data_IF_560075068582
#
_entry.id   IF_560075068582
#
_cell.length_a   1.000
_cell.length_b   1.000
_cell.length_c   1.000
_cell.angle_alpha   90.00
_cell.angle_beta   90.00
_cell.angle_gamma   90.00
#
_symmetry.space_group_name_H-M   'P 1'
#
loop_
_entity.id
_entity.type
_entity.pdbx_description
1 polymer ?
#
# COMPACT_ATOMS: atom_id res chain seq x y z
N UNK A 1 -14.07 69.64 -23.90
CA UNK A 1 -14.19 69.27 -25.16
C UNK A 1 -12.82 68.40 -26.19
N UNK A 2 -12.01 69.45 -25.78
CA UNK A 2 -11.02 68.51 -26.63
C UNK A 2 -10.21 67.24 -25.39
N UNK A 3 -10.10 67.95 -24.42
CA UNK A 3 -9.48 67.76 -23.25
C UNK A 3 -10.03 65.73 -22.75
N UNK A 4 -11.47 65.86 -22.72
CA UNK A 4 -11.96 64.94 -23.00
C UNK A 4 -11.94 63.68 -23.74
N UNK A 5 -11.75 63.95 -24.91
CA UNK A 5 -11.48 62.75 -25.81
C UNK A 5 -10.08 61.98 -25.73
N UNK A 6 -8.46 63.09 -25.54
CA UNK A 6 -7.65 62.65 -25.02
C UNK A 6 -7.45 61.82 -24.13
N UNK A 7 -8.48 61.97 -23.08
CA UNK A 7 -8.43 61.13 -21.95
C UNK A 7 -8.95 59.72 -22.23
N UNK A 8 -10.09 59.63 -22.89
CA UNK A 8 -10.42 58.33 -23.06
C UNK A 8 -9.88 57.40 -23.81
N UNK A 9 -8.66 58.16 -25.07
CA UNK A 9 -8.11 57.49 -25.83
C UNK A 9 -6.74 57.16 -24.86
N UNK A 10 -6.30 57.55 -24.03
CA UNK A 10 -5.40 57.28 -22.72
C UNK A 10 -5.93 56.06 -21.88
N UNK A 11 -7.37 56.28 -21.15
CA UNK A 11 -7.74 54.82 -21.07
C UNK A 11 -7.72 53.54 -21.69
N UNK A 12 -8.42 53.88 -22.97
CA UNK A 12 -8.76 52.72 -23.90
C UNK A 12 -7.37 52.21 -24.45
N UNK A 13 -6.50 52.86 -24.56
CA UNK A 13 -5.04 52.44 -24.90
C UNK A 13 -4.31 51.52 -23.63
N UNK A 14 -4.68 51.76 -22.13
CA UNK A 14 -4.40 51.11 -21.40
C UNK A 14 -5.14 50.05 -20.53
N UNK A 15 -6.42 49.63 -21.15
CA UNK A 15 -7.24 49.11 -21.45
C UNK A 15 -6.60 47.86 -21.71
N UNK A 16 -6.53 48.11 -22.96
CA UNK A 16 -5.64 47.31 -24.45
C UNK A 16 -4.29 46.25 -23.87
N UNK A 17 -3.51 47.30 -23.37
CA UNK A 17 -1.83 46.75 -22.70
C UNK A 17 -2.12 46.18 -21.41
N UNK A 18 -3.57 46.07 -20.73
CA UNK A 18 -3.74 45.34 -19.80
C UNK A 18 -4.26 43.92 -19.83
N UNK A 19 -4.88 44.23 -20.69
CA UNK A 19 -5.81 43.02 -21.50
C UNK A 19 -4.57 42.14 -22.03
N UNK A 20 -3.83 42.71 -22.81
CA UNK A 20 -2.44 41.99 -23.57
C UNK A 20 -1.22 41.50 -22.40
N UNK A 21 -1.29 41.60 -21.43
CA UNK A 21 -0.84 41.73 -20.13
C UNK A 21 -1.43 40.14 -19.13
N UNK A 22 -2.92 40.26 -19.14
CA UNK A 22 -3.79 39.23 -18.61
C UNK A 22 -3.33 38.39 -19.65
N UNK A 23 -3.48 38.15 -20.54
CA UNK A 23 -3.12 36.86 -21.94
C UNK A 23 -1.58 36.25 -21.74
N UNK A 24 -0.65 36.92 -21.75
CA UNK A 24 0.78 36.96 -21.09
C UNK A 24 0.31 35.89 -19.99
N UNK A 25 -0.04 36.60 -18.97
CA UNK A 25 0.23 35.70 -17.47
C UNK A 25 -0.84 34.13 -17.77
N UNK A 26 -1.70 34.58 -18.33
CA UNK A 26 -2.29 33.04 -18.56
C UNK A 26 -1.69 32.33 -18.95
N UNK A 27 -0.95 32.38 -20.00
CA UNK A 27 0.26 31.82 -21.02
C UNK A 27 0.97 31.20 -20.32
N UNK A 28 1.81 31.81 -19.58
CA UNK A 28 2.90 31.72 -18.34
C UNK A 28 2.36 31.12 -17.22
N UNK A 29 1.34 31.11 -16.74
CA UNK A 29 0.78 30.50 -15.57
C UNK A 29 0.19 28.90 -16.37
N UNK A 30 -0.48 28.57 -17.24
CA UNK A 30 -0.61 27.12 -17.96
C UNK A 30 0.99 26.66 -17.84
N UNK A 31 2.00 27.12 -18.73
CA UNK A 31 3.24 27.05 -18.93
C UNK A 31 3.66 26.46 -17.76
N UNK A 32 3.44 27.01 -16.75
CA UNK A 32 3.91 26.56 -15.33
C UNK A 32 3.47 25.50 -14.80
N UNK A 33 2.05 25.77 -14.63
CA UNK A 33 1.12 24.28 -14.54
C UNK A 33 1.75 22.77 -14.85
N UNK A 34 1.42 22.74 -16.64
CA UNK A 34 1.87 21.99 -17.62
C UNK A 34 3.92 20.94 -17.09
N UNK A 35 4.58 22.16 -16.69
CA UNK A 35 5.73 21.84 -16.16
C UNK A 35 5.74 21.52 -15.16
N UNK A 36 5.07 21.40 -14.17
CA UNK A 36 4.80 21.08 -12.70
C UNK A 36 4.02 19.52 -12.91
N UNK A 37 3.09 19.31 -14.13
CA UNK A 37 2.00 18.36 -14.04
C UNK A 37 3.52 17.15 -14.72
N UNK A 38 3.87 17.23 -15.02
CA UNK A 38 5.00 16.53 -16.08
C UNK A 38 6.31 16.18 -15.01
N UNK A 39 6.56 16.97 -13.95
CA UNK A 39 7.35 16.72 -12.97
C UNK A 39 6.67 16.21 -12.08
N UNK A 40 5.70 16.29 -11.72
CA UNK A 40 4.85 15.40 -10.41
C UNK A 40 4.81 13.98 -11.20
N UNK A 41 4.10 13.85 -12.16
CA UNK A 41 4.07 12.31 -12.88
C UNK A 41 5.56 11.56 -12.92
N UNK A 42 6.60 12.64 -13.38
CA UNK A 42 8.03 11.61 -13.17
C UNK A 42 8.03 11.15 -11.67
N UNK A 43 8.15 12.00 -10.94
CA UNK A 43 8.30 11.64 -9.17
C UNK A 43 7.04 10.67 -8.95
N UNK A 44 5.94 10.98 -9.23
CA UNK A 44 5.24 9.49 -9.16
C UNK A 44 5.58 8.28 -9.87
N UNK A 45 6.28 8.35 -10.61
CA UNK A 45 6.81 7.23 -11.36
C UNK A 45 8.21 6.33 -10.50
N UNK A 46 8.61 7.40 -10.14
CA UNK A 46 9.65 7.14 -9.36
C UNK A 46 9.31 6.50 -8.00
N UNK A 47 8.28 7.11 -7.17
CA UNK A 47 8.02 6.61 -6.43
C UNK A 47 6.93 5.08 -6.40
N UNK A 48 6.02 4.82 -7.79
CA UNK A 48 5.54 4.11 -7.16
C UNK A 48 6.99 2.44 -7.46
N UNK A 49 8.09 2.72 -8.87
CA UNK A 49 8.67 1.66 -8.67
C UNK A 49 9.75 1.44 -7.49
N UNK A 50 9.79 2.59 -6.85
CA UNK A 50 10.63 2.51 -5.32
C UNK A 50 9.47 1.69 -4.33
N UNK A 51 8.35 1.98 -4.06
CA UNK A 51 7.38 1.49 -3.15
C UNK A 51 6.72 -0.22 -3.64
N UNK A 52 6.87 -0.50 -4.72
CA UNK A 52 6.69 -1.83 -5.33
C UNK A 52 8.04 -2.65 -4.78
N UNK A 53 9.16 -2.03 -4.77
CA UNK A 53 10.26 -2.48 -5.10
C UNK A 53 10.47 -3.27 -3.00
N UNK A 54 9.96 -2.25 -2.64
CA UNK A 54 9.93 -2.22 -0.97
C UNK A 54 9.19 -3.12 -0.54
N UNK A 55 8.07 -3.22 -1.17
CA UNK A 55 6.66 -3.98 -0.99
C UNK A 55 6.91 -5.32 -1.08
N UNK A 56 7.49 -5.77 -2.50
CA UNK A 56 8.14 -7.02 -2.72
C UNK A 56 9.14 -7.75 -1.89
N UNK A 57 10.34 -6.65 -1.72
CA UNK A 57 11.37 -7.03 -0.11
C UNK A 57 10.91 -7.19 1.00
N UNK A 58 9.48 -7.03 1.34
CA UNK A 58 8.81 -6.94 2.46
C UNK A 58 8.14 -8.33 2.51
N UNK A 59 7.52 -8.91 1.44
CA UNK A 59 7.05 -9.87 1.44
C UNK A 59 8.05 -11.39 1.17
N UNK A 60 9.05 -11.50 0.83
CA UNK A 60 10.32 -11.97 0.62
C UNK A 60 11.08 -12.26 1.95
N UNK A 61 11.08 -11.47 2.76
CA UNK A 61 11.44 -11.36 4.14
C UNK A 61 10.35 -12.18 4.84
N UNK A 62 9.28 -11.42 4.67
CA UNK A 62 8.13 -12.74 5.27
C UNK A 62 8.66 -14.14 4.74
N UNK A 63 8.37 -14.21 4.15
CA UNK A 63 8.65 -15.86 3.20
C UNK A 63 9.49 -16.28 3.90
N UNK A 64 11.03 -15.61 3.70
CA UNK A 64 12.70 -16.07 4.50
C UNK A 64 12.09 -16.48 5.89
N UNK A 65 11.53 -15.79 6.66
CA UNK A 65 10.81 -15.67 8.02
C UNK A 65 10.01 -17.05 8.19
N UNK A 66 9.03 -17.22 7.14
CA UNK A 66 8.08 -18.48 7.47
C UNK A 66 8.90 -19.74 7.39
N UNK A 67 9.70 -19.77 6.46
CA UNK A 67 10.84 -20.57 6.13
C UNK A 67 11.37 -21.36 7.22
N UNK A 68 12.27 -20.04 7.82
CA UNK A 68 12.61 -20.72 9.34
C UNK A 68 11.87 -21.16 10.26
N UNK A 69 10.79 -20.83 10.50
CA UNK A 69 9.69 -20.80 11.15
C UNK A 69 9.51 -22.59 10.99
N UNK A 70 9.18 -22.73 9.62
CA UNK A 70 8.49 -24.22 8.74
C UNK A 70 10.20 -25.45 9.68
N UNK A 71 11.30 -25.03 9.44
CA UNK A 71 12.33 -25.41 9.83
C UNK A 71 12.74 -25.71 11.27
N UNK A 72 12.34 -25.03 11.79
CA UNK A 72 12.38 -24.93 13.67
C UNK A 72 10.93 -25.73 14.15
N UNK A 73 9.98 -25.57 13.12
CA UNK A 73 8.86 -27.02 13.46
C UNK A 73 9.38 -28.40 13.29
N UNK A 74 10.21 -28.45 11.94
CA UNK A 74 10.45 -29.42 11.29
C UNK A 74 11.16 -30.28 13.03
N UNK A 75 12.42 -29.88 13.18
CA UNK A 75 13.05 -29.89 14.25
C UNK A 75 12.22 -30.05 16.26
N UNK A 76 11.30 -29.62 16.41
CA UNK A 76 10.25 -29.83 16.84
C UNK A 76 9.37 -30.88 16.92
N UNK A 77 9.18 -31.24 16.05
CA UNK A 77 8.56 -32.87 15.49
C UNK A 77 9.50 -33.66 15.99
N UNK A 78 10.55 -33.64 15.01
CA UNK A 78 11.67 -34.32 15.24
C UNK A 78 11.31 -35.18 17.26
N UNK A 79 12.21 -33.91 17.83
CA UNK A 79 12.29 -33.58 19.43
C UNK A 79 10.41 -34.34 19.98
N UNK A 80 9.68 -33.72 19.37
CA UNK A 80 8.68 -34.33 20.69
C UNK A 80 8.39 -35.89 20.39
N UNK A 81 8.26 -35.99 18.96
CA UNK A 81 7.65 -37.58 18.57
C UNK A 81 9.05 -38.56 19.24
N UNK A 82 10.44 -38.28 19.00
CA UNK A 82 11.15 -38.96 19.61
C UNK A 82 10.97 -39.17 21.23
N UNK A 83 10.76 -37.70 21.70
CA UNK A 83 10.21 -37.88 23.29
C UNK A 83 8.96 -38.68 23.57
N UNK A 84 7.93 -38.29 23.19
CA UNK A 84 6.39 -39.22 22.98
C UNK A 84 6.55 -41.09 22.98
N UNK A 85 7.84 -41.31 22.13
CA UNK A 85 7.80 -42.72 21.94
C UNK A 85 8.14 -43.14 22.67
N UNK A 86 9.44 -42.43 23.24
CA UNK A 86 10.57 -43.07 24.56
C UNK A 86 9.55 -43.38 25.70
N UNK A 87 8.82 -42.18 25.90
CA UNK A 87 7.69 -42.45 27.05
C UNK A 87 6.61 -43.50 26.73
N UNK A 88 6.06 -44.15 25.88
CA UNK A 88 5.22 -45.08 25.46
C UNK A 88 6.00 -46.56 26.14
N UNK A 89 7.50 -46.42 25.54
CA UNK A 89 7.85 -47.44 25.34
C UNK A 89 8.25 -47.73 26.82
N UNK A 90 8.71 -46.49 27.50
CA UNK A 90 8.63 -47.01 29.21
C UNK A 90 7.77 -47.10 30.03
N UNK A 91 6.84 -46.79 29.82
CA UNK A 91 5.61 -46.33 30.94
C UNK A 91 3.97 -47.09 30.05
N UNK A 92 3.58 -48.75 30.43
CA UNK A 92 2.50 -49.03 30.33
C UNK A 92 2.07 -48.47 30.86
N UNK A 93 1.00 -48.02 29.64
CA UNK A 93 -0.62 -47.23 30.50
C UNK A 93 -1.17 -48.24 31.77
N UNK A 94 -1.10 -49.74 31.51
CA UNK A 94 -1.76 -50.41 32.50
C UNK A 94 -0.94 -50.11 33.74
N UNK A 95 0.08 -49.61 33.97
CA UNK A 95 1.18 -49.32 34.84
C UNK A 95 1.23 -47.95 35.50
N UNK A 96 0.50 -47.40 34.72
CA UNK A 96 0.41 -45.50 35.41
C UNK A 96 -0.27 -45.80 36.64
N UNK A 97 -0.01 -45.18 37.54
CA UNK A 97 -0.56 -44.80 38.96
C UNK A 97 -1.71 -43.48 39.02
N UNK A 98 -1.48 -43.21 38.32
CA UNK A 98 -2.11 -41.61 37.83
C UNK A 98 -3.83 -41.67 36.89
N UNK A 99 -4.53 -41.69 37.54
CA UNK A 99 -5.66 -41.15 36.53
C UNK A 99 -5.41 -40.49 35.29
N UNK A 100 -5.19 -41.02 34.34
CA UNK A 100 -5.15 -40.23 32.58
C UNK A 100 -6.43 -39.84 32.38
N UNK A 101 -6.63 -39.05 31.46
CA UNK A 101 -7.81 -38.37 30.82
C UNK A 101 -7.62 -39.65 29.84
N UNK A 102 -9.20 -39.76 29.32
CA UNK A 102 -9.34 -40.73 28.04
C UNK A 102 -9.17 -40.37 27.01
N UNK A 103 -8.80 -38.69 26.58
CA UNK A 103 -7.99 -38.42 24.92
C UNK A 103 -6.36 -39.06 25.33
N UNK A 104 -6.09 -38.57 26.36
CA UNK A 104 -4.50 -38.86 27.00
C UNK A 104 -4.33 -40.81 26.41
N UNK A 105 -5.55 -41.34 26.87
CA UNK A 105 -5.22 -42.95 27.22
C UNK A 105 -5.31 -43.17 25.37
N UNK A 106 -6.13 -42.45 25.09
CA UNK A 106 -6.56 -43.22 23.04
C UNK A 106 -5.13 -42.51 23.00
N UNK A 107 -4.32 -41.10 22.82
CA UNK A 107 -3.42 -40.87 22.10
C UNK A 107 -1.91 -41.69 22.44
N UNK A 108 -2.10 -42.58 23.35
CA UNK A 108 -0.82 -43.57 23.55
C UNK A 108 -1.11 -44.71 23.71
N UNK A 109 -2.26 -45.20 23.28
CA UNK A 109 -2.93 -46.42 22.93
C UNK A 109 -1.58 -47.31 22.38
N UNK A 110 -1.56 -46.88 21.28
CA UNK A 110 -0.15 -47.33 20.46
C UNK A 110 0.62 -46.81 19.47
N UNK A 111 1.70 -46.85 19.13
CA UNK A 111 2.13 -46.15 18.38
C UNK A 111 2.00 -45.07 17.28
N UNK A 112 0.87 -46.22 16.49
CA UNK A 112 0.30 -45.84 15.05
C UNK A 112 -0.69 -44.33 15.31
N UNK A 113 -1.56 -44.24 16.83
CA UNK A 113 -2.37 -43.81 16.80
C UNK A 113 -1.68 -42.39 17.28
N UNK A 114 -0.57 -42.36 18.17
CA UNK A 114 0.65 -41.29 18.62
C UNK A 114 0.94 -40.84 17.27
N UNK A 115 1.46 -41.35 16.56
CA UNK A 115 2.11 -41.21 15.25
C UNK A 115 1.09 -40.20 13.93
N UNK A 116 -0.06 -40.42 14.42
CA UNK A 116 -0.96 -40.18 13.59
C UNK A 116 -1.80 -38.78 14.15
N UNK A 117 -1.83 -38.87 15.30
CA UNK A 117 -2.25 -37.33 16.28
C UNK A 117 -1.00 -36.63 15.94
N UNK A 118 0.70 -37.18 15.76
CA UNK A 118 1.49 -35.61 16.05
C UNK A 118 1.70 -35.86 14.30
N UNK A 119 1.63 -36.13 13.30
CA UNK A 119 1.31 -35.71 12.05
C UNK A 119 0.23 -34.68 11.92
N UNK A 120 -0.62 -35.19 12.32
CA UNK A 120 -1.91 -33.75 12.06
C UNK A 120 -1.77 -32.77 12.88
N UNK A 121 -1.11 -32.65 14.16
CA UNK A 121 -0.45 -31.48 14.93
C UNK A 121 0.77 -30.54 13.92
N UNK A 122 1.50 -31.61 13.26
CA UNK A 122 2.45 -30.73 12.14
C UNK A 122 1.89 -30.33 11.50
N UNK A 123 1.26 -31.12 10.14
CA UNK A 123 0.44 -30.58 9.58
C UNK A 123 -0.07 -28.91 9.90
N UNK A 124 -1.12 -28.82 11.07
CA UNK A 124 -1.90 -27.96 11.55
C UNK A 124 -1.07 -26.66 11.64
N UNK A 125 0.57 -26.68 12.56
CA UNK A 125 1.04 -25.55 12.34
C UNK A 125 1.72 -25.39 11.39
N UNK A 126 2.37 -26.36 10.51
CA UNK A 126 2.64 -25.72 8.75
C UNK A 126 1.61 -24.78 8.11
N UNK A 127 0.46 -25.69 8.53
CA UNK A 127 -0.79 -24.71 7.63
C UNK A 127 -0.88 -23.45 8.64
N UNK A 128 -0.70 -23.30 9.81
CA UNK A 128 -1.14 -21.52 10.25
C UNK A 128 0.28 -20.90 9.85
N UNK A 129 1.19 -21.47 9.70
CA UNK A 129 2.51 -20.42 9.04
C UNK A 129 1.84 -19.90 7.81
N UNK A 130 1.84 -21.04 6.55
CA UNK A 130 1.59 -20.23 5.36
C UNK A 130 0.26 -20.07 5.29
N UNK A 131 -0.97 -20.09 6.39
CA UNK A 131 -2.16 -18.66 6.51
C UNK A 131 -1.65 -17.16 6.44
N UNK A 132 -0.99 -17.41 7.56
CA UNK A 132 -0.43 -16.30 7.66
C UNK A 132 0.56 -15.39 7.08
N UNK A 133 1.70 -15.76 6.34
CA UNK A 133 1.85 -15.66 5.10
C UNK A 133 1.08 -15.05 3.73
N UNK A 134 0.30 -15.75 3.75
CA UNK A 134 -1.05 -15.68 2.63
C UNK A 134 -1.66 -14.50 2.82
N UNK A 135 -2.00 -14.70 3.73
CA UNK A 135 -2.66 -12.57 4.56
C UNK A 135 -2.09 -11.72 4.51
N UNK A 136 -0.76 -12.09 4.78
CA UNK A 136 0.60 -10.75 4.97
C UNK A 136 0.24 -10.45 3.79
N UNK A 137 1.13 -11.65 2.35
CA UNK A 137 1.35 -11.11 1.43
C UNK A 137 -0.19 -10.12 0.64
N UNK A 138 -1.56 -10.85 0.48
CA UNK A 138 -2.46 -10.45 0.43
C UNK A 138 -2.66 -9.03 0.70
N UNK A 139 -2.53 -8.54 1.82
CA UNK A 139 -2.95 -7.24 2.65
C UNK A 139 -2.06 -6.83 2.06
N UNK A 140 -0.42 -6.91 1.84
CA UNK A 140 0.40 -6.01 1.45
C UNK A 140 0.47 -5.55 0.01
N UNK A 141 -0.01 -6.45 -0.71
CA UNK A 141 -0.31 -6.23 -2.19
C UNK A 141 -1.54 -5.24 -2.48
N UNK A 142 -2.55 -5.19 -1.65
CA UNK A 142 -3.66 -4.81 -2.07
C UNK A 142 -3.99 -3.32 -1.23
N UNK A 143 -3.28 -3.26 -0.40
CA UNK A 143 -2.57 -1.68 0.36
C UNK A 143 -1.47 -1.21 -0.77
N UNK A 144 -0.77 -1.78 -1.51
CA UNK A 144 0.11 -1.12 -2.76
C UNK A 144 -0.95 -0.61 -3.47
N UNK A 145 -1.53 -1.34 -4.21
CA UNK A 145 -2.71 -1.20 -5.14
C UNK A 145 -3.40 0.04 -5.02
N UNK A 146 -4.14 0.17 -4.14
CA UNK A 146 -4.98 0.88 -3.16
C UNK A 146 -4.11 2.36 -3.07
N UNK A 147 -3.04 2.83 -2.87
CA UNK A 147 -2.05 3.65 -2.44
C UNK A 147 -1.68 4.36 -3.77
N UNK A 148 -1.30 3.33 -4.75
CA UNK A 148 -0.83 3.71 -6.21
C UNK A 148 -2.07 4.43 -6.78
N UNK A 149 -3.47 3.97 -7.00
CA UNK A 149 -4.82 4.57 -7.60
C UNK A 149 -5.08 5.45 -7.07
N UNK A 150 -4.70 5.89 -5.38
CA UNK A 150 -5.08 6.53 -4.75
C UNK A 150 -4.38 8.28 -5.34
N UNK A 151 -3.15 7.63 -5.23
CA UNK A 151 -1.68 8.66 -5.51
C UNK A 151 -2.25 9.33 -7.07
N UNK A 152 -1.97 8.17 -8.11
CA UNK A 152 -2.33 8.84 -9.33
C UNK A 152 -4.02 9.79 -9.36
N UNK A 153 -4.71 9.37 -9.02
CA UNK A 153 -6.28 10.09 -8.76
C UNK A 153 -5.97 11.49 -8.29
N UNK A 154 -5.44 11.49 -7.16
CA UNK A 154 -5.60 12.64 -6.17
C UNK A 154 -4.50 13.72 -6.97
N UNK A 155 -2.81 13.43 -7.14
CA UNK A 155 -2.05 13.97 -7.42
C UNK A 155 -1.89 14.40 -9.12
N UNK A 156 -2.22 13.73 -9.76
CA UNK A 156 -2.14 13.67 -11.16
C UNK A 156 -3.76 14.40 -12.01
N UNK A 157 -4.70 13.74 -11.58
CA UNK A 157 -6.02 14.09 -12.34
C UNK A 157 -6.98 15.29 -11.54
N UNK A 158 -6.89 15.33 -10.28
CA UNK A 158 -7.75 15.92 -9.58
C UNK A 158 -7.25 17.19 -9.02
N UNK A 159 -5.80 17.36 -9.12
CA UNK A 159 -4.88 18.83 -8.88
C UNK A 159 -4.92 19.43 -10.03
N UNK A 160 -4.78 18.43 -11.21
CA UNK A 160 -4.79 19.37 -12.81
C UNK A 160 -5.40 20.03 -13.14
N UNK A 161 -7.11 19.07 -12.89
CA UNK A 161 -8.24 20.12 -13.42
C UNK A 161 -8.17 21.09 -12.42
N UNK A 162 -8.07 20.76 -11.24
CA UNK A 162 -8.27 21.82 -10.33
C UNK A 162 -7.57 23.22 -9.87
N UNK A 163 -6.23 23.12 -11.01
CA UNK A 163 -5.35 24.31 -11.26
C UNK A 163 -5.46 24.87 -12.13
N UNK A 164 -6.21 23.93 -13.30
CA UNK A 164 -6.34 25.01 -14.50
C UNK A 164 -7.39 25.43 -14.73
N UNK A 165 -8.36 24.72 -13.64
CA UNK A 165 -9.65 25.59 -13.68
C UNK A 165 -9.71 26.85 -12.93
N UNK A 166 -8.67 26.93 -11.93
CA UNK A 166 -7.83 27.89 -11.05
C UNK A 166 -7.56 29.07 -12.01
N UNK A 167 -6.68 29.02 -12.45
CA UNK A 167 -5.65 29.59 -13.99
C UNK A 167 -6.71 30.58 -14.93
N UNK A 168 -7.82 29.79 -15.22
CA UNK A 168 -8.91 29.90 -15.90
C UNK A 168 -9.58 30.94 -15.16
N UNK A 169 -10.31 30.59 -14.13
CA UNK A 169 -11.60 31.76 -13.59
C UNK A 169 -10.65 32.91 -12.99
N UNK A 170 -9.39 32.74 -12.54
CA UNK A 170 -8.78 33.97 -12.11
C UNK A 170 -8.15 35.06 -13.06
N UNK A 171 -8.50 34.15 -14.22
CA UNK A 171 -7.83 35.49 -15.38
C UNK A 171 -9.40 35.70 -15.86
N UNK A 172 -10.44 34.99 -16.27
CA UNK A 172 -11.51 35.63 -16.72
C UNK A 172 -11.84 36.82 -15.56
N UNK A 173 -11.82 36.80 -14.04
CA UNK A 173 -12.86 37.32 -13.58
C UNK A 173 -11.32 38.91 -13.25
N UNK A 174 -10.21 38.75 -13.51
CA UNK A 174 -9.36 39.64 -14.04
C UNK A 174 -9.79 40.71 -15.31
N UNK A 175 -10.00 40.08 -16.62
CA UNK A 175 -11.23 40.25 -17.32
C UNK A 175 -12.31 41.01 -17.17
N UNK A 176 -13.15 40.68 -16.37
CA UNK A 176 -14.16 41.46 -16.24
C UNK A 176 -14.26 42.35 -15.28
N UNK A 177 -13.25 42.54 -14.34
CA UNK A 177 -12.83 43.72 -13.85
C UNK A 177 -12.34 45.03 -14.73
N UNK A 178 -11.56 44.71 -15.54
CA UNK A 178 -11.02 45.45 -16.84
C UNK A 178 -12.18 45.74 -17.72
N UNK A 179 -12.91 45.06 -18.01
CA UNK A 179 -14.11 45.50 -18.79
C UNK A 179 -14.98 46.60 -18.09
N UNK A 180 -15.30 46.48 -17.23
CA UNK A 180 -16.48 47.05 -16.13
C UNK A 180 -15.82 48.34 -15.42
N UNK A 181 -13.68 48.85 -15.74
CA UNK A 181 -13.53 50.04 -15.43
C UNK A 181 -13.44 51.15 -16.67
#
# INVERSE_FOLDING_TARGET
MITENEDTEKEHGRGHKAADFLDSLHDDLMMLEAELEDQLDENIKAFEQTITTHVDQFIQTVEENMATCRKEEDKYFERISSHLFHLLDKVPLEDMVVEVTPELREMFKDKDSLTDILADCHAAHINAFDSVADVIRHQAKSWLSELLENLQKTHVEDRRRTRIMEIICFVENQKEELDNI
#
